data_IF_769143752739
#
_entry.id   IF_769143752739
#
_cell.length_a   1.000
_cell.length_b   1.000
_cell.length_c   1.000
_cell.angle_alpha   90.00
_cell.angle_beta   90.00
_cell.angle_gamma   90.00
#
_symmetry.space_group_name_H-M   'P 1'
#
loop_
_entity.id
_entity.type
_entity.pdbx_description
1 polymer ?
#
# COMPACT_ATOMS: atom_id res chain seq x y z
N UNK A 1 -0.79 5.42 -28.53
CA UNK A 1 -1.98 3.73 -28.33
C UNK A 1 -1.06 2.70 -27.21
N UNK A 2 -1.85 3.29 -25.82
CA UNK A 2 -1.62 2.96 -24.76
C UNK A 2 -2.44 1.18 -25.09
N UNK A 3 -1.33 -0.05 -25.26
CA UNK A 3 -1.75 -0.90 -25.44
C UNK A 3 -2.79 -1.24 -24.11
N UNK A 4 -4.15 -1.48 -24.78
CA UNK A 4 -5.29 -2.16 -23.89
C UNK A 4 -4.86 -3.49 -22.84
N UNK A 5 -3.97 -3.24 -22.20
CA UNK A 5 -3.81 -4.91 -21.20
C UNK A 5 -4.87 -4.80 -20.76
N UNK A 6 -6.04 -5.63 -21.49
CA UNK A 6 -6.40 -6.96 -20.90
C UNK A 6 -6.91 -7.02 -19.36
N UNK A 7 -7.48 -5.85 -18.59
CA UNK A 7 -8.10 -5.45 -17.27
C UNK A 7 -8.91 -6.38 -17.80
N UNK A 8 -9.81 -6.80 -18.92
CA UNK A 8 -10.80 -7.58 -19.51
C UNK A 8 -11.16 -8.94 -19.47
N UNK A 9 -9.40 -9.00 -19.07
CA UNK A 9 -9.30 -10.86 -19.46
C UNK A 9 -8.65 -11.84 -17.72
N UNK A 10 -9.06 -10.45 -16.75
CA UNK A 10 -8.79 -11.04 -15.43
C UNK A 10 -10.63 -11.45 -15.13
N UNK A 11 -10.20 -12.67 -15.29
CA UNK A 11 -11.83 -13.35 -15.49
C UNK A 11 -12.96 -12.94 -14.44
N UNK A 12 -13.92 -12.99 -14.59
CA UNK A 12 -15.56 -12.49 -13.35
C UNK A 12 -15.27 -14.15 -12.82
N UNK A 13 -13.87 -15.16 -12.33
CA UNK A 13 -14.14 -16.09 -11.71
C UNK A 13 -13.81 -15.53 -10.45
N UNK A 14 -15.09 -15.83 -9.30
CA UNK A 14 -15.20 -15.93 -8.16
C UNK A 14 -14.06 -15.97 -6.89
N UNK A 15 -13.23 -15.11 -6.88
CA UNK A 15 -12.51 -15.12 -5.86
C UNK A 15 -13.29 -15.95 -4.54
N UNK A 16 -12.65 -16.99 -4.52
CA UNK A 16 -13.31 -18.02 -3.64
C UNK A 16 -12.85 -18.25 -2.21
N UNK A 17 -10.98 -18.11 -2.64
CA UNK A 17 -9.89 -17.89 -1.39
C UNK A 17 -9.46 -16.28 -1.37
N UNK A 18 -8.59 -16.27 -0.14
CA UNK A 18 -7.62 -15.31 0.13
C UNK A 18 -6.37 -15.30 -1.05
N UNK A 19 -5.80 -16.99 -1.18
CA UNK A 19 -4.82 -17.12 -1.82
C UNK A 19 -5.20 -16.37 -3.49
N UNK A 20 -6.07 -17.03 -3.81
CA UNK A 20 -6.89 -16.65 -5.44
C UNK A 20 -6.53 -14.79 -5.42
N UNK A 21 -7.40 -14.66 -4.20
CA UNK A 21 -6.90 -12.53 -4.16
C UNK A 21 -5.53 -12.48 -4.50
N UNK A 22 -4.68 -13.04 -3.78
CA UNK A 22 -3.32 -13.03 -4.16
C UNK A 22 -2.59 -12.69 -5.03
N UNK A 23 -2.68 -13.78 -6.11
CA UNK A 23 -2.31 -14.43 -7.07
C UNK A 23 -2.84 -13.41 -8.18
N UNK A 24 -3.92 -12.89 -7.94
CA UNK A 24 -4.80 -11.71 -8.96
C UNK A 24 -4.31 -10.49 -9.04
N UNK A 25 -4.04 -9.96 -7.77
CA UNK A 25 -3.26 -8.88 -6.83
C UNK A 25 -1.99 -8.83 -7.36
N UNK A 26 -0.91 -9.71 -7.02
CA UNK A 26 0.02 -10.01 -7.84
C UNK A 26 0.47 -9.93 -9.36
N UNK A 27 -0.23 -10.47 -9.87
CA UNK A 27 -0.09 -10.79 -11.57
C UNK A 27 -0.61 -9.41 -12.04
N UNK A 28 -1.29 -9.04 -11.77
CA UNK A 28 -1.66 -7.33 -11.92
C UNK A 28 -0.73 -6.40 -11.48
N UNK A 29 0.20 -6.18 -10.67
CA UNK A 29 1.35 -5.32 -9.96
C UNK A 29 2.48 -5.55 -10.41
N UNK A 30 2.70 -7.01 -10.72
CA UNK A 30 3.75 -7.30 -11.25
C UNK A 30 3.87 -7.12 -12.85
N UNK A 31 2.71 -6.70 -13.45
CA UNK A 31 2.24 -6.41 -15.34
C UNK A 31 2.82 -4.98 -14.60
N UNK A 32 2.24 -4.01 -14.44
CA UNK A 32 1.84 -2.60 -14.02
C UNK A 32 3.56 -2.03 -13.42
N UNK A 33 4.06 -2.87 -12.69
CA UNK A 33 5.46 -2.35 -11.83
C UNK A 33 6.46 -2.42 -13.47
N UNK A 34 6.49 -3.98 -14.23
CA UNK A 34 6.94 -4.04 -15.33
C UNK A 34 6.88 -2.84 -16.45
N UNK A 35 5.54 -2.48 -16.55
CA UNK A 35 5.37 -1.40 -17.70
C UNK A 35 5.55 -0.12 -17.28
N UNK A 36 5.83 0.24 -15.83
CA UNK A 36 5.78 1.70 -15.79
C UNK A 36 7.25 2.13 -14.78
N UNK A 37 7.93 1.01 -14.33
CA UNK A 37 9.07 1.20 -13.56
C UNK A 37 10.58 1.07 -14.81
N UNK A 38 11.59 2.25 -14.25
CA UNK A 38 12.50 2.32 -15.22
C UNK A 38 13.56 1.15 -14.19
N UNK A 39 14.51 0.18 -15.33
CA UNK A 39 15.57 -0.76 -15.10
C UNK A 39 16.15 0.10 -13.73
N UNK A 40 16.41 1.39 -14.08
CA UNK A 40 17.42 1.53 -13.08
C UNK A 40 17.13 1.66 -11.34
N UNK A 41 15.66 1.38 -11.65
CA UNK A 41 14.73 0.95 -10.07
C UNK A 41 14.66 -0.14 -9.85
N UNK A 42 14.26 -1.09 -10.73
CA UNK A 42 14.39 -2.48 -11.01
C UNK A 42 15.79 -2.99 -10.60
N UNK A 43 16.77 -3.11 -11.19
CA UNK A 43 18.25 -3.11 -10.88
C UNK A 43 18.66 -2.47 -9.74
N UNK A 44 17.97 -1.89 -8.56
CA UNK A 44 18.85 -1.35 -7.52
C UNK A 44 19.89 -2.04 -7.00
N UNK A 45 20.95 -1.30 -6.13
CA UNK A 45 21.40 -2.10 -5.63
C UNK A 45 20.85 -3.05 -4.63
N UNK A 46 21.86 -4.26 -4.26
CA UNK A 46 21.17 -5.48 -3.41
C UNK A 46 19.88 -6.31 -4.02
N UNK A 47 19.38 -5.77 -5.06
CA UNK A 47 18.31 -6.78 -5.70
C UNK A 47 18.67 -8.05 -4.97
N UNK A 48 19.98 -8.72 -6.03
CA UNK A 48 20.07 -10.14 -5.53
C UNK A 48 20.08 -10.79 -4.30
N UNK A 49 20.19 -9.71 -3.33
CA UNK A 49 19.87 -10.01 -2.01
C UNK A 49 19.07 -10.14 -1.41
N UNK A 50 17.68 -9.51 -2.05
CA UNK A 50 16.30 -9.93 -2.00
C UNK A 50 15.28 -10.58 -2.09
N UNK A 51 14.98 -10.91 -0.56
CA UNK A 51 14.35 -12.42 -0.33
C UNK A 51 12.76 -12.01 -1.11
N UNK A 52 12.17 -11.03 -1.31
CA UNK A 52 11.11 -11.03 -1.94
C UNK A 52 11.24 -9.44 -2.86
N UNK A 53 10.61 -9.86 -3.79
CA UNK A 53 10.60 -9.11 -5.08
C UNK A 53 9.50 -7.59 -4.76
N UNK A 54 9.43 -6.54 -5.29
CA UNK A 54 9.18 -5.49 -5.37
C UNK A 54 7.16 -5.80 -5.45
N UNK A 55 7.03 -6.49 -6.20
CA UNK A 55 5.59 -6.82 -6.70
C UNK A 55 4.75 -7.36 -5.64
N UNK A 56 5.87 -8.68 -5.09
CA UNK A 56 5.73 -9.31 -3.85
C UNK A 56 5.50 -8.40 -2.74
N UNK A 57 6.09 -7.67 -2.40
CA UNK A 57 5.85 -6.52 -1.18
C UNK A 57 4.56 -5.78 -1.55
N UNK A 58 4.83 -5.09 -2.76
CA UNK A 58 3.76 -4.40 -3.12
C UNK A 58 2.33 -4.69 -2.92
N UNK A 59 2.30 -6.48 -3.56
CA UNK A 59 1.15 -7.08 -3.51
C UNK A 59 0.60 -7.48 -1.83
N UNK A 60 1.67 -7.81 -1.10
CA UNK A 60 1.04 -7.83 0.72
C UNK A 60 0.65 -6.60 0.86
N UNK A 61 1.11 -5.92 0.53
CA UNK A 61 0.67 -4.09 1.55
C UNK A 61 -0.70 -4.21 0.73
N UNK A 62 -1.22 -3.97 -0.07
CA UNK A 62 -2.47 -3.59 -1.01
C UNK A 62 -3.05 -4.81 -0.57
N UNK A 63 -3.38 -5.79 -0.65
CA UNK A 63 -3.97 -6.95 -0.02
C UNK A 63 -4.97 -6.58 1.30
N UNK A 64 -3.36 -6.34 2.32
CA UNK A 64 -3.83 -6.44 3.57
C UNK A 64 -4.56 -4.77 3.90
N UNK A 65 -4.68 -3.57 3.19
CA UNK A 65 -5.47 -3.04 3.19
C UNK A 65 -6.57 -3.27 2.91
N UNK A 66 -6.72 -3.98 1.34
CA UNK A 66 -7.47 -4.12 0.67
C UNK A 66 -8.76 -5.30 1.65
N UNK A 67 -8.65 -5.73 2.83
CA UNK A 67 -8.83 -6.64 4.02
C UNK A 67 -8.95 -5.81 4.97
N UNK A 68 -8.82 -4.41 4.99
CA UNK A 68 -8.93 -4.04 6.41
C UNK A 68 -8.37 -3.73 7.72
N UNK A 69 -6.77 -4.81 7.73
CA UNK A 69 -6.51 -4.91 8.80
C UNK A 69 -5.85 -4.23 9.40
N UNK A 70 -6.56 -3.54 10.96
CA UNK A 70 -5.70 -2.52 11.14
C UNK A 70 -4.23 -2.52 12.17
N UNK A 71 -4.02 -3.49 12.07
CA UNK A 71 -2.70 -3.97 12.28
C UNK A 71 -1.40 -4.47 11.10
N UNK A 72 -1.02 -3.36 10.64
CA UNK A 72 0.66 -4.10 9.68
C UNK A 72 1.29 -5.18 10.67
N UNK A 73 1.84 -5.10 11.73
CA UNK A 73 2.40 -6.28 12.23
C UNK A 73 2.10 -7.46 12.48
N UNK A 74 0.34 -7.65 13.01
CA UNK A 74 -0.62 -8.35 12.78
C UNK A 74 -0.74 -9.36 10.98
N UNK A 75 -0.48 -8.64 10.47
CA UNK A 75 -1.09 -8.86 8.96
C UNK A 75 0.34 -9.39 8.44
N UNK A 76 1.90 -8.61 8.85
CA UNK A 76 2.69 -9.52 8.50
C UNK A 76 2.97 -11.03 9.20
N UNK A 77 2.74 -10.90 9.76
CA UNK A 77 3.38 -12.93 11.16
C UNK A 77 2.15 -13.54 10.60
N UNK A 78 0.91 -13.35 10.24
CA UNK A 78 -0.24 -13.79 9.49
C UNK A 78 0.08 -14.15 8.07
N UNK A 79 0.70 -13.46 7.43
CA UNK A 79 1.19 -14.05 6.00
C UNK A 79 2.70 -14.69 6.13
N UNK A 80 3.65 -13.94 6.70
CA UNK A 80 4.60 -15.13 7.15
C UNK A 80 4.35 -16.46 7.76
N UNK A 81 2.81 -16.78 8.09
CA UNK A 81 2.15 -18.23 8.95
C UNK A 81 1.77 -18.71 7.63
N UNK A 82 0.86 -17.90 7.30
CA UNK A 82 -0.02 -18.97 6.49
C UNK A 82 -0.34 -18.97 5.48
N UNK A 83 0.53 -18.43 4.62
CA UNK A 83 0.73 -17.86 2.90
C UNK A 83 2.54 -18.08 2.47
N UNK A 84 3.15 -19.08 3.25
CA UNK A 84 4.01 -19.95 3.31
C UNK A 84 4.85 -20.48 1.68
N UNK A 85 3.03 -21.00 1.45
CA UNK A 85 2.93 -21.62 -0.01
C UNK A 85 3.44 -20.18 -1.08
N UNK A 86 2.67 -19.51 -0.78
CA UNK A 86 3.37 -18.24 -1.78
C UNK A 86 4.68 -17.07 -1.94
N UNK A 87 4.69 -17.43 -0.45
CA UNK A 87 5.72 -16.32 0.07
C UNK A 87 6.72 -17.40 0.79
N UNK A 88 7.37 -18.20 0.22
CA UNK A 88 8.64 -19.26 0.75
C UNK A 88 9.57 -18.84 1.63
N UNK A 89 9.94 -17.23 1.39
CA UNK A 89 11.38 -16.38 1.69
C UNK A 89 11.08 -15.64 2.11
N UNK A 90 10.26 -15.29 3.48
CA UNK A 90 9.56 -13.92 3.95
C UNK A 90 10.80 -13.95 4.93
N UNK A 91 10.94 -12.45 4.85
CA UNK A 91 12.29 -11.85 5.30
C UNK A 91 11.62 -11.53 6.71
N UNK A 92 12.47 -10.87 7.59
CA UNK A 92 12.02 -10.22 8.79
C UNK A 92 11.42 -9.12 8.94
N UNK A 93 10.56 -8.64 9.48
CA UNK A 93 9.79 -7.68 9.98
C UNK A 93 10.61 -6.20 9.85
N UNK A 94 11.77 -6.24 10.21
CA UNK A 94 12.23 -4.93 9.95
C UNK A 94 13.09 -4.87 8.84
N UNK A 95 12.92 -5.87 7.86
CA UNK A 95 13.70 -5.64 6.47
C UNK A 95 12.61 -5.44 5.71
N UNK A 96 11.49 -6.25 5.77
CA UNK A 96 10.12 -6.06 5.20
C UNK A 96 9.76 -4.47 5.19
N UNK A 97 9.49 -3.57 6.93
CA UNK A 97 9.53 -2.41 6.64
C UNK A 97 10.15 -1.54 6.19
N UNK A 98 11.27 -1.23 5.84
CA UNK A 98 12.34 -1.00 5.84
C UNK A 98 12.23 -1.23 3.64
N UNK A 99 12.05 -2.06 3.06
CA UNK A 99 11.78 -2.17 2.04
C UNK A 99 10.81 -1.33 1.42
N UNK A 100 9.52 -2.06 2.42
CA UNK A 100 8.11 -1.13 2.29
C UNK A 100 8.45 0.45 2.36
N UNK A 101 9.25 1.12 3.15
CA UNK A 101 9.11 2.30 3.25
C UNK A 101 9.81 2.78 1.66
N UNK A 102 10.82 1.87 1.38
CA UNK A 102 11.90 2.60 0.29
C UNK A 102 10.91 2.38 -1.34
N UNK A 103 9.85 1.19 -1.32
CA UNK A 103 8.77 1.57 -2.35
C UNK A 103 7.90 2.52 -2.04
N UNK A 104 8.03 3.12 -1.13
CA UNK A 104 6.84 4.76 -1.32
C UNK A 104 6.65 5.30 -2.76
N UNK A 105 7.82 5.88 -2.94
CA UNK A 105 7.72 6.42 -4.35
C UNK A 105 7.07 5.06 -5.46
N UNK A 106 7.62 4.37 -5.61
CA UNK A 106 6.86 3.16 -6.80
C UNK A 106 5.46 3.11 -6.41
N UNK A 107 4.81 2.73 -5.18
CA UNK A 107 3.57 2.51 -5.04
C UNK A 107 3.28 3.64 -5.23
N UNK A 108 3.37 4.96 -5.09
CA UNK A 108 2.43 6.34 -5.35
C UNK A 108 2.55 6.27 -7.20
N UNK A 109 3.50 5.95 -8.05
CA UNK A 109 3.71 5.81 -9.42
C UNK A 109 2.62 4.86 -10.04
N UNK A 110 2.49 3.76 -9.19
CA UNK A 110 1.46 2.49 -9.56
C UNK A 110 0.54 3.00 -9.28
N UNK A 111 -0.22 3.81 -8.28
CA UNK A 111 -1.42 4.36 -8.18
C UNK A 111 -1.81 5.76 -9.10
N UNK A 112 -0.48 6.61 -9.33
CA UNK A 112 -0.72 7.39 -10.33
C UNK A 112 -1.57 6.51 -11.98
N UNK A 113 -0.81 5.55 -12.30
CA UNK A 113 -1.13 4.97 -13.29
C UNK A 113 -2.49 4.34 -13.25
N UNK A 114 -2.80 3.63 -11.96
CA UNK A 114 -4.40 3.51 -11.81
C UNK A 114 -5.47 3.77 -11.99
N UNK A 115 -4.82 5.62 -11.28
CA UNK A 115 -5.69 7.17 -11.54
C UNK A 115 -6.01 7.46 -12.91
N UNK A 116 -5.18 6.77 -13.75
CA UNK A 116 -5.51 7.48 -15.57
C UNK A 116 -6.04 6.10 -16.23
N UNK A 117 -6.52 5.31 -15.75
CA UNK A 117 -7.27 4.51 -16.32
C UNK A 117 -8.64 4.78 -16.85
N UNK A 118 -9.22 4.67 -18.00
CA UNK A 118 -10.51 4.69 -18.60
C UNK A 118 -11.41 4.96 -17.83
N UNK A 119 -11.57 3.61 -16.64
CA UNK A 119 -12.57 3.34 -16.25
C UNK A 119 -12.98 4.18 -15.01
N UNK A 120 -11.97 4.88 -14.58
CA UNK A 120 -11.91 5.98 -13.33
C UNK A 120 -12.36 7.20 -14.02
N UNK A 121 -12.24 7.28 -15.42
CA UNK A 121 -12.37 9.18 -16.26
C UNK A 121 -13.71 9.23 -16.08
N UNK A 122 -14.82 8.42 -15.89
CA UNK A 122 -15.96 8.97 -15.42
C UNK A 122 -16.75 9.52 -14.24
N UNK A 123 -16.11 9.30 -13.20
CA UNK A 123 -15.97 10.14 -12.00
C UNK A 123 -15.89 11.19 -11.95
N UNK A 124 -16.43 12.51 -12.62
CA UNK A 124 -16.25 13.69 -11.97
C UNK A 124 -16.14 14.29 -10.99
N UNK A 125 -16.80 13.76 -9.93
CA UNK A 125 -16.38 13.79 -8.56
C UNK A 125 -15.96 12.40 -7.85
N UNK A 126 -14.86 12.95 -7.21
CA UNK A 126 -14.45 11.83 -6.00
C UNK A 126 -14.49 12.28 -4.86
N UNK A 127 -15.44 11.79 -3.75
CA UNK A 127 -15.72 12.00 -2.73
C UNK A 127 -14.17 11.65 -1.69
N UNK A 128 -13.73 12.38 -1.17
CA UNK A 128 -12.51 12.11 0.08
C UNK A 128 -13.01 12.39 0.76
N UNK A 129 -13.01 11.85 2.03
CA UNK A 129 -13.22 11.91 3.41
C UNK A 129 -12.05 11.42 4.26
N UNK A 130 -11.26 12.98 4.31
CA UNK A 130 -10.19 12.81 5.33
C UNK A 130 -10.78 12.79 6.32
N UNK A 131 -9.83 11.71 7.15
CA UNK A 131 -10.50 11.48 8.59
C UNK A 131 -8.86 12.36 9.33
N UNK A 132 -8.98 13.27 10.24
CA UNK A 132 -8.24 14.31 10.97
C UNK A 132 -6.68 13.18 11.62
N UNK A 133 -5.74 12.78 11.15
CA UNK A 133 -4.62 12.40 11.94
C UNK A 133 -4.06 12.93 12.97
N UNK A 134 -4.13 12.53 14.07
CA UNK A 134 -4.25 13.33 14.94
C UNK A 134 -2.10 13.04 15.55
N UNK A 135 -1.85 13.88 15.31
CA UNK A 135 -0.25 14.18 15.57
C UNK A 135 0.35 13.86 17.00
N UNK A 136 -0.44 14.74 17.89
CA UNK A 136 -0.09 14.10 19.29
C UNK A 136 -1.45 14.33 20.16
N UNK A 137 -1.67 14.09 21.09
CA UNK A 137 -2.63 14.78 22.41
C UNK A 137 -2.19 15.94 22.59
N UNK A 138 -3.33 16.62 23.24
CA UNK A 138 -3.36 18.03 23.48
C UNK A 138 -2.15 18.34 24.62
N UNK A 139 -1.92 17.82 25.23
CA UNK A 139 -0.95 17.44 26.47
C UNK A 139 0.49 17.81 25.90
N UNK A 140 0.69 17.65 25.34
CA UNK A 140 1.85 17.68 24.49
C UNK A 140 1.87 18.33 22.83
N UNK A 141 0.92 19.22 22.54
CA UNK A 141 0.68 19.91 21.26
C UNK A 141 2.21 21.18 21.94
N UNK A 142 2.24 21.63 22.60
CA UNK A 142 3.26 23.18 23.03
C UNK A 142 4.51 22.54 23.14
N UNK A 143 4.44 21.59 23.03
CA UNK A 143 6.12 20.66 22.90
C UNK A 143 6.31 20.03 21.81
N UNK A 144 5.30 19.49 20.95
CA UNK A 144 5.57 19.16 19.65
C UNK A 144 6.65 20.39 18.66
N UNK A 145 7.32 19.36 17.85
CA UNK A 145 8.40 19.85 16.89
C UNK A 145 7.75 19.72 15.42
N UNK A 146 6.92 18.35 15.51
CA UNK A 146 6.66 17.96 14.50
C UNK A 146 5.14 18.52 13.80
N UNK A 147 5.46 19.05 12.47
CA UNK A 147 4.26 19.65 11.49
C UNK A 147 3.79 20.65 12.17
N UNK A 148 4.34 21.82 12.76
CA UNK A 148 4.43 23.02 13.51
C UNK A 148 3.87 24.06 12.12
N UNK A 149 4.25 23.82 11.00
CA UNK A 149 3.86 24.84 9.99
C UNK A 149 2.38 24.39 9.03
N UNK A 150 1.77 23.07 9.83
CA UNK A 150 0.94 22.16 9.06
C UNK A 150 -0.17 22.01 9.63
N UNK A 151 -0.20 21.70 11.16
CA UNK A 151 -0.64 21.42 12.33
C UNK A 151 -2.19 22.40 12.95
N UNK A 152 -2.94 21.80 13.20
CA UNK A 152 -3.87 22.77 13.66
C UNK A 152 -4.32 21.67 15.30
N UNK A 153 -4.96 22.93 15.65
CA UNK A 153 -6.17 22.34 17.12
C UNK A 153 -7.38 21.52 16.57
N UNK A 154 -7.72 20.57 16.91
CA UNK A 154 -8.58 19.68 16.46
C UNK A 154 -9.39 19.39 17.93
N UNK A 155 -10.59 18.78 17.53
CA UNK A 155 -11.34 17.62 18.86
C UNK A 155 -11.94 16.99 18.12
N UNK A 156 -11.98 15.95 18.74
CA UNK A 156 -12.15 14.57 18.52
C UNK A 156 -13.45 13.47 19.61
N UNK A 157 -14.20 13.93 19.04
CA UNK A 157 -16.00 13.61 19.69
C UNK A 157 -16.06 12.62 19.97
N UNK A 158 -15.71 11.59 19.06
CA UNK A 158 -15.96 10.28 19.82
C UNK A 158 -14.69 9.71 21.26
N UNK A 159 -13.37 10.45 21.46
CA UNK A 159 -12.69 10.73 22.80
C UNK A 159 -12.89 11.49 23.64
N UNK A 160 -14.06 12.66 23.22
CA UNK A 160 -14.32 13.85 23.88
C UNK A 160 -12.91 14.67 24.12
N UNK A 161 -12.13 14.68 23.71
CA UNK A 161 -10.91 15.87 23.79
C UNK A 161 -10.28 16.44 22.62
N UNK A 162 -9.59 17.51 22.87
CA UNK A 162 -8.64 18.13 21.96
C UNK A 162 -7.18 17.40 21.57
N UNK A 163 -7.01 17.41 20.23
CA UNK A 163 -6.02 16.81 19.63
C UNK A 163 -5.48 18.04 18.90
N UNK A 164 -4.25 17.99 18.38
CA UNK A 164 -2.91 18.89 17.48
C UNK A 164 -3.56 17.65 16.12
N UNK A 165 -4.07 18.04 15.23
CA UNK A 165 -4.24 16.98 14.01
C UNK A 165 -3.40 18.07 12.76
#
# INVERSE_FOLDING_TARGET
MIKMLEFTYYNTEKINDLKDFFTVVFVLIDDVYNEIIPSSIKNRRHILDSKLSDSEIISIIIVGEAITVDSEKAWFYFVKKNLKDLFPNICDRTRFNRTKCNLYAVIKEIQAYFSKLPIFSNDTIRIIDSMPIPVCKFARAYFSKYFKDIASYGYCASKKKHILV
#
